data_IF_196278560874
#
_entry.id   IF_196278560874
#
_cell.length_a   1.000
_cell.length_b   1.000
_cell.length_c   1.000
_cell.angle_alpha   90.00
_cell.angle_beta   90.00
_cell.angle_gamma   90.00
#
_symmetry.space_group_name_H-M   'P 1'
#
loop_
_entity.id
_entity.type
_entity.pdbx_description
1 polymer ?
#
# COMPACT_ATOMS: atom_id res chain seq x y z
N UNK A 1 5.63 0.19 16.58
CA UNK A 1 4.70 0.29 15.61
C UNK A 1 5.44 1.15 14.19
N UNK A 2 4.77 1.27 13.58
CA UNK A 2 4.97 2.15 12.22
C UNK A 2 4.39 2.56 11.46
N UNK A 3 4.12 3.84 11.88
CA UNK A 3 3.40 4.94 11.51
C UNK A 3 2.85 5.09 9.55
N UNK A 4 2.21 4.70 9.05
CA UNK A 4 1.46 4.63 7.55
C UNK A 4 2.61 6.19 7.16
N UNK A 5 2.40 7.17 7.60
CA UNK A 5 3.04 8.52 7.26
C UNK A 5 4.79 8.61 6.59
N UNK A 6 5.23 7.47 7.81
CA UNK A 6 6.41 7.46 8.21
C UNK A 6 7.23 6.79 5.93
N UNK A 7 6.40 6.35 5.47
CA UNK A 7 6.60 6.03 3.99
C UNK A 7 6.90 6.94 3.18
N UNK A 8 6.00 8.15 3.49
CA UNK A 8 6.80 9.06 2.44
C UNK A 8 7.86 10.17 2.69
N UNK A 9 8.33 9.61 4.27
CA UNK A 9 9.97 9.45 4.64
C UNK A 9 10.86 9.10 3.93
N UNK A 10 10.67 7.69 3.48
CA UNK A 10 11.24 6.99 2.00
C UNK A 10 11.85 7.30 1.14
N UNK A 11 13.14 7.23 0.68
CA UNK A 11 13.90 8.05 -0.72
C UNK A 11 13.01 7.48 -1.67
N UNK A 12 12.56 8.13 -2.64
CA UNK A 12 11.63 7.74 -3.76
C UNK A 12 12.06 6.90 -4.42
N UNK A 13 11.44 5.39 -4.96
CA UNK A 13 11.97 3.93 -5.37
C UNK A 13 11.26 4.07 -6.83
N UNK A 14 12.45 3.85 -8.00
CA UNK A 14 11.58 3.95 -9.25
C UNK A 14 11.26 2.77 -9.63
N UNK A 15 10.14 2.55 -9.94
CA UNK A 15 9.71 1.14 -10.59
C UNK A 15 8.58 0.93 -11.89
N UNK A 16 8.98 0.47 -12.69
CA UNK A 16 8.09 0.11 -14.15
C UNK A 16 7.63 -1.17 -14.09
N UNK A 17 6.62 -1.35 -14.46
CA UNK A 17 5.17 -2.35 -14.14
C UNK A 17 5.97 -3.35 -15.87
N UNK A 18 6.49 -4.41 -15.33
CA UNK A 18 6.38 -5.57 -16.82
C UNK A 18 7.78 -5.45 -17.20
N UNK A 19 8.42 -4.16 -16.61
CA UNK A 19 10.02 -4.48 -17.22
C UNK A 19 11.33 -4.83 -15.92
N UNK A 20 10.75 -3.69 -14.45
CA UNK A 20 11.21 -4.37 -13.66
C UNK A 20 10.70 -5.70 -12.86
N UNK A 21 11.47 -5.95 -11.52
CA UNK A 21 11.53 -6.88 -11.38
C UNK A 21 9.82 -7.20 -10.19
N UNK A 22 9.05 -8.00 -10.00
CA UNK A 22 8.13 -7.77 -9.45
C UNK A 22 8.20 -7.52 -7.92
N UNK A 23 7.30 -6.79 -7.12
CA UNK A 23 7.87 -6.02 -6.11
C UNK A 23 7.62 -6.91 -4.82
N UNK A 24 8.33 -7.56 -4.17
CA UNK A 24 7.82 -8.76 -2.73
C UNK A 24 7.97 -7.40 -1.74
N UNK A 25 6.99 -7.48 -1.22
CA UNK A 25 6.67 -7.10 -0.05
C UNK A 25 6.26 -7.99 1.14
N UNK A 26 6.74 -7.39 2.53
CA UNK A 26 6.44 -7.89 3.57
C UNK A 26 5.78 -6.80 4.62
N UNK A 27 4.67 -7.73 5.49
CA UNK A 27 3.86 -7.15 6.29
C UNK A 27 5.19 -6.40 7.75
N UNK A 28 5.26 -4.70 7.50
CA UNK A 28 5.72 -4.48 8.72
C UNK A 28 5.02 -3.91 9.79
N UNK A 29 3.60 -3.27 9.51
CA UNK A 29 2.78 -3.17 10.82
C UNK A 29 1.13 -2.82 10.41
N UNK A 30 -0.01 -3.41 11.61
CA UNK A 30 -1.25 -2.82 11.64
C UNK A 30 -1.37 -1.97 12.61
N UNK A 31 -1.85 -0.67 12.33
CA UNK A 31 -2.42 0.21 13.71
C UNK A 31 -4.13 -0.27 13.27
N UNK A 32 -4.94 -0.45 14.21
CA UNK A 32 -6.38 -0.96 14.65
C UNK A 32 -6.65 0.65 15.01
N UNK A 33 -8.13 1.33 14.51
CA UNK A 33 -8.23 2.46 14.99
C UNK A 33 -8.94 2.34 15.99
N UNK A 34 -9.14 3.39 17.11
CA UNK A 34 -10.23 3.52 18.43
C UNK A 34 -11.56 3.32 17.50
N UNK A 35 -12.57 2.07 17.85
CA UNK A 35 -13.69 2.38 17.61
C UNK A 35 -14.41 3.14 18.87
N UNK A 36 -15.23 4.31 18.23
CA UNK A 36 -15.85 5.17 19.27
C UNK A 36 -17.32 4.35 18.88
N UNK A 37 -18.21 3.87 18.50
CA UNK A 37 -18.81 2.85 18.49
C UNK A 37 -19.13 1.61 18.00
N UNK A 38 -19.15 0.35 19.14
CA UNK A 38 -19.37 -0.88 18.73
C UNK A 38 -19.33 -1.43 17.56
N UNK A 39 -20.73 -0.56 17.46
CA UNK A 39 -21.53 -1.57 15.97
C UNK A 39 -20.58 -0.82 14.35
N UNK A 40 -19.92 0.32 14.71
CA UNK A 40 -18.99 0.46 13.77
C UNK A 40 -17.73 -1.13 12.97
N UNK A 41 -17.82 -0.41 12.26
CA UNK A 41 -16.85 -1.95 10.98
C UNK A 41 -15.26 -1.83 11.67
N UNK A 42 -14.55 -2.47 12.39
CA UNK A 42 -13.26 -2.45 12.45
C UNK A 42 -12.53 -1.58 11.25
N UNK A 43 -11.52 -1.29 11.89
CA UNK A 43 -10.57 0.00 10.48
C UNK A 43 -9.42 0.23 10.75
N UNK A 44 -8.51 0.87 9.76
CA UNK A 44 -7.27 0.67 10.65
C UNK A 44 -6.03 1.32 9.46
N UNK A 45 -4.89 1.27 9.35
CA UNK A 45 -3.77 1.28 8.57
C UNK A 45 -3.09 0.13 8.42
N UNK A 46 -2.23 -0.47 7.70
CA UNK A 46 -1.44 -1.25 7.06
C UNK A 46 -0.17 -0.62 6.82
N UNK A 47 0.95 -1.10 7.02
CA UNK A 47 2.93 -0.65 6.22
C UNK A 47 3.31 -1.90 6.14
N UNK A 48 3.45 -1.92 4.21
CA UNK A 48 4.26 -3.04 3.58
C UNK A 48 5.34 -2.52 3.50
N UNK A 49 6.44 -3.10 2.96
CA UNK A 49 7.86 -2.64 3.23
C UNK A 49 8.38 -3.99 2.26
N UNK A 50 9.61 -3.67 0.80
CA UNK A 50 9.95 -4.53 0.55
C UNK A 50 11.28 -3.40 -0.51
N UNK A 51 11.46 -3.88 -1.38
CA UNK A 51 12.83 -3.49 -2.37
C UNK A 51 11.85 -3.43 -3.92
N UNK A 52 12.74 -2.19 -4.25
CA UNK A 52 12.50 -1.96 -5.80
C UNK A 52 13.94 -1.89 -5.86
N UNK A 53 14.53 -2.65 -6.95
CA UNK A 53 15.72 -2.75 -7.29
C UNK A 53 16.59 -2.45 -5.74
N UNK A 54 17.48 -1.32 -6.15
CA UNK A 54 18.33 -1.25 -4.86
C UNK A 54 17.34 -0.16 -3.93
N UNK A 55 16.31 0.31 -4.20
CA UNK A 55 15.72 1.22 -3.29
C UNK A 55 14.70 0.91 -2.52
N UNK A 56 14.64 1.01 -0.79
CA UNK A 56 13.27 1.09 -0.71
C UNK A 56 12.06 1.02 -0.71
N UNK A 57 11.25 -0.12 -0.84
CA UNK A 57 9.75 0.81 -1.35
C UNK A 57 8.85 0.14 -0.19
N UNK A 58 8.06 1.03 0.17
CA UNK A 58 6.64 0.96 0.87
C UNK A 58 5.53 0.98 0.55
N UNK A 59 4.75 0.81 1.45
CA UNK A 59 3.41 0.94 0.33
C UNK A 59 2.76 0.50 1.92
N UNK A 60 1.59 1.74 1.94
CA UNK A 60 0.41 2.10 3.20
C UNK A 60 -0.89 1.85 2.89
N UNK A 61 -1.61 1.34 3.36
CA UNK A 61 -2.93 1.92 2.73
C UNK A 61 -4.06 1.50 4.23
N UNK A 62 -5.37 2.40 3.88
CA UNK A 62 -6.39 2.32 5.03
C UNK A 62 -7.41 1.16 4.63
N UNK A 63 -7.46 0.38 5.52
CA UNK A 63 -8.60 -0.63 5.90
C UNK A 63 -9.77 -0.16 6.16
N UNK A 64 -10.79 -1.08 5.75
CA UNK A 64 -12.37 -1.48 6.42
C UNK A 64 -12.62 -3.03 6.78
N UNK A 65 -13.38 -3.45 7.92
CA UNK A 65 -13.59 -4.65 7.56
C UNK A 65 -15.02 -4.56 7.26
N UNK A 66 -15.93 -4.98 6.08
CA UNK A 66 -17.14 -4.80 6.01
C UNK A 66 -18.10 -6.04 6.17
N UNK A 67 -17.29 -6.92 6.86
CA UNK A 67 -18.10 -8.17 6.69
C UNK A 67 -17.11 -9.24 7.77
N UNK A 68 -17.23 -9.94 8.48
CA UNK A 68 -16.43 -10.90 9.73
C UNK A 68 -15.47 -11.59 8.61
N UNK A 69 -14.19 -10.79 8.92
CA UNK A 69 -13.08 -11.40 7.87
C UNK A 69 -12.64 -10.72 6.77
N UNK A 70 -13.36 -10.34 6.10
CA UNK A 70 -13.54 -9.38 4.98
C UNK A 70 -13.13 -8.16 5.14
N UNK A 71 -11.71 -7.96 4.55
CA UNK A 71 -11.33 -6.34 4.90
C UNK A 71 -11.29 -5.91 3.39
N UNK A 72 -11.80 -4.62 3.05
CA UNK A 72 -11.52 -3.76 1.84
C UNK A 72 -10.54 -2.61 2.07
N UNK A 73 -10.21 -2.29 0.81
CA UNK A 73 -9.45 -1.07 0.73
C UNK A 73 -10.49 0.12 1.46
N UNK A 74 -10.27 1.23 2.05
CA UNK A 74 -11.21 1.88 2.51
C UNK A 74 -10.99 3.45 1.58
N UNK A 75 -10.40 3.48 0.78
CA UNK A 75 -9.86 4.35 -0.31
C UNK A 75 -9.01 3.93 -1.36
N UNK A 76 -9.24 3.10 -2.34
CA UNK A 76 -8.47 2.91 -3.36
C UNK A 76 -7.38 3.82 -4.03
N UNK A 77 -7.70 5.07 -4.21
CA UNK A 77 -7.23 6.64 -4.58
C UNK A 77 -5.84 6.83 -3.68
N UNK A 78 -6.01 6.36 -2.43
CA UNK A 78 -5.87 7.49 -1.23
C UNK A 78 -4.76 6.67 -0.16
N UNK A 79 -3.69 6.00 -1.36
CA UNK A 79 -2.85 5.20 -0.53
C UNK A 79 -1.63 5.83 -0.70
N UNK A 80 -0.34 5.45 0.54
CA UNK A 80 1.02 5.98 0.43
C UNK A 80 1.70 5.51 0.48
N UNK A 81 2.36 6.11 -0.53
CA UNK A 81 3.82 4.94 -1.47
C UNK A 81 4.83 6.22 -1.67
N UNK A 82 6.26 5.28 -1.48
CA UNK A 82 6.74 6.38 -1.84
C UNK A 82 7.64 5.59 -3.25
N UNK A 83 7.12 5.14 -4.06
CA UNK A 83 7.87 4.63 -5.56
C UNK A 83 6.68 5.37 -6.04
N UNK A 84 7.79 5.57 -7.43
CA UNK A 84 7.52 6.22 -8.49
C UNK A 84 7.01 5.36 -9.75
N UNK A 85 6.17 5.42 -10.35
CA UNK A 85 6.29 4.45 -11.16
C UNK A 85 6.37 5.31 -12.44
N UNK A 86 6.93 3.97 -13.50
CA UNK A 86 7.25 4.67 -14.63
C UNK A 86 5.94 3.92 -15.62
N UNK A 87 5.90 4.76 -16.84
CA UNK A 87 5.09 3.93 -18.09
C UNK A 87 6.04 3.19 -18.91
N UNK A 88 5.65 2.30 -20.11
CA UNK A 88 6.28 2.05 -21.12
C UNK A 88 7.34 2.72 -21.59
N UNK A 89 7.57 4.31 -21.93
CA UNK A 89 8.23 5.32 -22.41
C UNK A 89 9.37 6.03 -21.46
N UNK A 90 9.49 5.10 -19.90
CA UNK A 90 9.94 5.64 -18.72
C UNK A 90 9.51 7.46 -18.02
N UNK A 91 7.95 7.85 -18.57
CA UNK A 91 7.37 8.73 -17.86
C UNK A 91 6.87 8.13 -16.76
N UNK A 92 6.85 9.52 -15.90
CA UNK A 92 6.40 9.29 -14.48
C UNK A 92 4.44 9.12 -14.83
N UNK A 93 4.08 8.15 -14.32
CA UNK A 93 2.40 8.24 -14.18
C UNK A 93 2.15 8.75 -13.38
N UNK A 94 0.74 9.43 -13.81
CA UNK A 94 0.08 10.05 -12.85
C UNK A 94 -0.57 9.48 -11.43
N UNK A 95 -1.14 9.90 -10.87
CA UNK A 95 -1.68 9.30 -9.61
C UNK A 95 -3.02 8.71 -10.27
N UNK A 96 -3.56 8.90 -11.23
CA UNK A 96 -4.65 8.08 -11.67
C UNK A 96 -4.28 6.71 -12.51
N UNK A 97 -3.04 6.90 -13.28
CA UNK A 97 -2.72 5.86 -13.90
C UNK A 97 -1.56 5.14 -12.48
N UNK A 98 -1.29 5.53 -11.28
CA UNK A 98 -0.57 4.55 -10.56
C UNK A 98 -1.54 3.90 -9.71
N UNK A 99 -2.60 4.26 -9.65
CA UNK A 99 -4.25 3.94 -8.79
C UNK A 99 -4.05 2.40 -9.04
N UNK A 100 -4.22 1.90 -10.17
CA UNK A 100 -4.29 0.30 -10.27
C UNK A 100 -3.82 -0.44 -10.35
N UNK A 101 -2.22 -0.20 -10.53
CA UNK A 101 -0.95 -0.71 -10.06
C UNK A 101 -0.88 -1.46 -8.59
N UNK A 102 -1.35 -0.22 -7.91
CA UNK A 102 -0.87 -0.34 -6.21
C UNK A 102 -2.19 -0.93 -5.92
N UNK A 103 -3.56 -0.85 -6.51
CA UNK A 103 -4.60 -1.74 -5.88
C UNK A 103 -4.08 -3.12 -6.22
N UNK A 104 -3.48 -3.68 -7.30
CA UNK A 104 -3.08 -4.37 -7.94
C UNK A 104 -2.02 -5.35 -6.84
N UNK A 105 -1.33 -4.18 -6.27
CA UNK A 105 -0.02 -4.99 -5.30
C UNK A 105 -0.69 -5.33 -4.22
N UNK A 106 -1.67 -4.56 -3.71
CA UNK A 106 -2.39 -4.85 -2.80
C UNK A 106 -3.29 -6.03 -2.32
N UNK A 107 -3.92 -6.34 -3.66
CA UNK A 107 -4.59 -7.64 -3.89
C UNK A 107 -3.33 -8.73 -4.00
N UNK A 108 -2.12 -8.78 -3.98
CA UNK A 108 -1.35 -9.80 -4.02
C UNK A 108 -0.89 -9.90 -2.79
N UNK A 109 -0.75 -9.10 -1.72
CA UNK A 109 -0.04 -9.38 -0.37
C UNK A 109 -0.44 -11.06 0.42
N UNK A 110 0.07 -11.15 1.30
CA UNK A 110 -0.11 -12.41 1.68
C UNK A 110 -0.48 -11.89 3.28
N UNK A 111 -1.56 -12.12 2.91
CA UNK A 111 -2.71 -12.05 4.49
C UNK A 111 -3.73 -11.13 4.12
N UNK A 112 -4.76 -11.05 5.27
CA UNK A 112 -4.77 -9.60 6.39
C UNK A 112 -3.91 -8.97 6.98
N UNK A 113 -3.86 -7.51 6.70
CA UNK A 113 -3.61 -7.00 7.99
C UNK A 113 -4.02 -7.45 9.56
N UNK A 114 -3.03 -8.00 9.90
CA UNK A 114 -3.14 -8.65 11.34
C UNK A 114 -2.34 -7.40 12.11
#
# INVERSE_FOLDING_TARGET
>A
MIPAWTVNAWPSALWQPGRDAPLHFVHLGTHVSTRLNKDWPSMGQTVWGGRAGDSAAGISWDWIEVSEGIIAIADPMMMITNLRLLGSEGEVLTAHEVAPHLNGLVHRLPGRPK
#
